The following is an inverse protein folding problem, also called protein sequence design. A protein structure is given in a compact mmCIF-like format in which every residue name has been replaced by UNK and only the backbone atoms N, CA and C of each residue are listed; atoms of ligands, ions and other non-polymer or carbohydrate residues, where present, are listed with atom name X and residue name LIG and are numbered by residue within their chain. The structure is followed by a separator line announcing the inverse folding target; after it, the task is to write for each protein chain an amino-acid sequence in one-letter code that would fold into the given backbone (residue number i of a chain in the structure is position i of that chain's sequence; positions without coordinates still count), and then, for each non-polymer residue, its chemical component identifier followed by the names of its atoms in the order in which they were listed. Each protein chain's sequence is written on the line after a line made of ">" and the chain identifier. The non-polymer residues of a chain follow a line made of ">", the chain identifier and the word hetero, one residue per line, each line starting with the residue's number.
data_IF_358869622567
#
_entry.id   IF_358869622567
#
_cell.length_a   1.000
_cell.length_b   1.000
_cell.length_c   1.000
_cell.angle_alpha   90.00
_cell.angle_beta   90.00
_cell.angle_gamma   90.00
#
_symmetry.space_group_name_H-M   'P 1'
#
loop_
_entity.id
_entity.type
_entity.pdbx_description
1 polymer ?
#
# COMPACT_ATOMS: atom_id res chain seq x y z
N UNK A 1 -9.83 23.65 23.54
CA UNK A 1 -9.71 22.26 23.23
C UNK A 1 -9.29 20.90 23.94
N UNK A 2 -10.42 20.39 24.04
CA UNK A 2 -9.89 19.19 25.40
C UNK A 2 -9.18 18.06 24.47
N UNK A 3 -8.42 17.48 24.76
CA UNK A 3 -7.60 15.95 24.41
C UNK A 3 -8.48 15.15 25.07
N UNK A 4 -9.25 14.30 24.61
CA UNK A 4 -9.81 13.06 25.04
C UNK A 4 -9.03 12.17 25.35
N UNK A 5 -9.26 11.86 27.04
CA UNK A 5 -8.27 10.57 27.78
C UNK A 5 -8.43 8.93 26.70
N UNK A 6 -7.58 8.98 26.14
CA UNK A 6 -7.27 7.35 25.60
C UNK A 6 -6.85 6.88 26.91
N UNK A 7 -7.93 6.21 27.40
CA UNK A 7 -7.74 5.21 28.62
C UNK A 7 -8.44 3.71 28.20
N UNK A 8 -7.53 2.99 27.41
CA UNK A 8 -7.80 1.54 26.99
C UNK A 8 -6.85 0.64 26.50
N UNK A 9 -6.88 -0.69 27.99
CA UNK A 9 -5.83 -1.59 28.17
C UNK A 9 -5.51 -2.19 26.86
N UNK A 10 -4.03 -2.50 26.76
CA UNK A 10 -2.95 -4.01 26.16
C UNK A 10 -2.66 -2.84 24.84
N UNK A 11 -1.39 -3.68 24.44
CA UNK A 11 -0.48 -2.88 23.98
C UNK A 11 -0.69 -3.15 22.41
N UNK A 12 -1.79 -2.44 22.08
CA UNK A 12 -2.16 -2.68 20.66
C UNK A 12 -1.37 -1.86 19.81
N UNK A 13 -0.32 -2.55 19.28
CA UNK A 13 0.50 -1.86 17.88
C UNK A 13 -0.22 -1.99 16.82
N UNK A 14 -0.55 -0.46 16.37
CA UNK A 14 -1.44 -0.19 15.00
C UNK A 14 0.02 -0.18 13.80
N UNK A 15 -0.92 -1.00 13.05
CA UNK A 15 -0.18 -1.32 11.32
C UNK A 15 -0.62 -0.52 10.60
N UNK A 16 0.46 0.25 9.77
CA UNK A 16 -0.02 1.33 8.78
C UNK A 16 0.12 0.03 7.26
N UNK A 17 -0.46 0.12 6.79
CA UNK A 17 -0.84 -0.63 4.78
C UNK A 17 -0.20 0.70 4.37
N UNK A 18 0.63 0.41 3.49
CA UNK A 18 0.97 0.81 2.79
C UNK A 18 1.19 0.72 1.80
N UNK A 19 0.21 0.72 0.22
CA UNK A 19 0.40 0.00 -1.01
C UNK A 19 1.37 0.87 -1.98
N UNK A 20 2.52 0.25 -2.33
CA UNK A 20 3.78 0.87 -3.46
C UNK A 20 2.98 0.27 -4.79
N UNK A 21 3.14 1.58 -5.36
CA UNK A 21 2.92 1.55 -6.79
C UNK A 21 4.51 2.12 -7.71
N UNK A 22 4.50 1.62 -8.43
CA UNK A 22 5.60 1.73 -9.85
C UNK A 22 5.86 3.14 -10.02
N UNK A 23 6.89 3.96 -9.56
CA UNK A 23 6.98 5.31 -10.21
C UNK A 23 5.52 6.11 -9.82
N UNK A 24 4.93 6.20 -8.52
CA UNK A 24 3.98 6.68 -7.84
C UNK A 24 4.50 6.86 -6.91
N UNK A 25 4.44 6.29 -5.73
CA UNK A 25 5.20 6.29 -4.16
C UNK A 25 6.15 5.58 -3.83
N UNK A 26 6.99 4.92 -4.46
CA UNK A 26 7.82 3.50 -4.54
C UNK A 26 9.18 4.22 -4.42
N UNK A 27 9.73 5.39 -4.62
CA UNK A 27 11.04 5.87 -4.35
C UNK A 27 11.25 6.18 -2.44
N UNK A 28 13.03 6.07 -2.65
CA UNK A 28 13.53 6.12 -1.22
C UNK A 28 13.22 7.53 -0.53
N UNK A 29 12.88 8.62 -1.54
CA UNK A 29 12.23 10.04 -0.56
C UNK A 29 10.88 9.92 -0.18
N UNK A 30 10.15 8.95 -0.72
CA UNK A 30 8.74 8.53 -0.44
C UNK A 30 8.70 7.83 1.27
N UNK A 31 9.75 6.60 1.03
CA UNK A 31 10.24 6.18 2.09
C UNK A 31 11.08 6.90 4.01
N UNK A 32 11.62 7.97 3.11
CA UNK A 32 12.02 9.33 4.29
C UNK A 32 10.78 10.00 4.51
N UNK A 33 10.15 10.64 3.80
CA UNK A 33 8.48 11.05 4.19
C UNK A 33 7.54 10.05 4.98
N UNK A 34 7.76 9.23 4.82
CA UNK A 34 6.58 8.31 5.39
C UNK A 34 7.24 8.26 7.19
N UNK A 35 8.60 7.61 7.18
CA UNK A 35 9.42 7.73 8.35
C UNK A 35 9.31 9.18 9.39
N UNK A 36 9.27 10.33 8.67
CA UNK A 36 8.63 11.47 9.11
C UNK A 36 7.59 11.56 9.37
N UNK A 37 6.71 11.43 8.71
CA UNK A 37 5.09 11.38 8.81
C UNK A 37 4.47 10.67 9.97
N UNK A 38 5.39 9.58 10.18
CA UNK A 38 5.00 8.65 11.14
C UNK A 38 5.95 8.81 12.73
N UNK A 39 6.72 9.47 12.69
CA UNK A 39 7.44 10.08 14.36
C UNK A 39 6.72 10.07 14.96
N UNK A 40 7.11 9.51 16.32
CA UNK A 40 6.62 9.71 17.52
C UNK A 40 5.20 8.67 17.69
N UNK A 41 4.81 8.19 16.61
CA UNK A 41 3.52 7.41 16.79
C UNK A 41 4.35 5.77 16.89
N UNK A 42 4.25 4.77 17.51
CA UNK A 42 4.75 3.66 17.66
C UNK A 42 3.60 2.04 16.34
N UNK A 43 4.07 2.44 15.92
CA UNK A 43 3.72 1.39 14.33
C UNK A 43 4.23 0.06 13.70
N UNK A 44 3.91 -0.35 13.68
CA UNK A 44 4.75 -1.35 12.59
C UNK A 44 3.87 -0.99 11.02
N UNK A 45 4.86 -1.24 9.85
CA UNK A 45 4.50 -1.28 8.68
C UNK A 45 4.22 -2.13 7.63
N UNK A 46 3.27 -2.58 6.87
CA UNK A 46 2.99 -3.52 6.44
C UNK A 46 3.06 -3.10 4.70
N UNK A 47 4.05 -3.14 4.06
CA UNK A 47 4.53 -2.88 2.24
C UNK A 47 3.38 -3.95 1.89
N UNK A 48 2.54 -3.49 0.89
CA UNK A 48 1.90 -4.51 -0.18
C UNK A 48 2.00 -3.58 -1.42
N UNK A 49 3.04 -4.83 -2.04
CA UNK A 49 3.15 -4.22 -3.44
C UNK A 49 2.23 -4.48 -4.58
N UNK A 50 1.70 -2.94 -5.14
CA UNK A 50 0.25 -3.34 -5.91
C UNK A 50 0.33 -4.44 -6.84
N UNK A 51 -1.54 -5.08 -6.86
CA UNK A 51 -1.16 -5.95 -7.86
C UNK A 51 -2.21 -5.53 -8.89
N UNK A 52 -1.67 -5.32 -9.95
CA UNK A 52 -2.50 -4.47 -10.95
C UNK A 52 -3.76 -5.53 -11.80
N UNK A 53 -4.95 -4.72 -11.77
CA UNK A 53 -5.96 -5.20 -12.74
C UNK A 53 -6.22 -4.26 -13.90
N UNK A 54 -6.72 -4.76 -14.62
CA UNK A 54 -7.85 -4.00 -16.28
C UNK A 54 -8.37 -2.82 -15.64
N UNK A 55 -7.96 -1.61 -16.37
CA UNK A 55 -8.22 0.04 -15.92
C UNK A 55 -7.47 0.51 -14.46
N UNK A 56 -6.84 -0.22 -13.92
CA UNK A 56 -5.91 0.47 -13.09
C UNK A 56 -5.01 1.42 -12.91
N UNK A 57 -4.05 1.36 -14.36
CA UNK A 57 -3.43 2.87 -14.34
C UNK A 57 -2.53 2.45 -13.47
N UNK A 58 -1.98 1.67 -12.95
CA UNK A 58 -0.61 1.48 -11.81
C UNK A 58 0.11 0.34 -12.07
N UNK A 59 1.06 0.27 -11.81
CA UNK A 59 1.99 -0.37 -12.22
C UNK A 59 2.62 -1.14 -10.96
N UNK A 60 2.90 -2.47 -10.55
CA UNK A 60 3.61 -3.37 -9.44
C UNK A 60 4.86 -2.86 -9.40
N UNK A 61 5.98 -2.05 -8.01
CA UNK A 61 7.04 -2.06 -8.47
C UNK A 61 7.95 -3.24 -8.17
N UNK A 62 9.20 -3.24 -9.07
CA UNK A 62 10.07 -4.04 -8.81
C UNK A 62 10.56 -4.64 -7.68
N UNK A 63 10.47 -5.72 -7.26
CA UNK A 63 11.54 -6.33 -6.17
C UNK A 63 12.56 -5.88 -5.68
N UNK A 64 13.31 -4.91 -6.42
CA UNK A 64 14.36 -4.80 -5.85
C UNK A 64 14.22 -3.29 -5.54
N UNK A 65 12.90 -2.32 -5.63
CA UNK A 65 13.07 -1.46 -4.92
C UNK A 65 11.90 -1.79 -4.38
N UNK A 66 11.06 -2.40 -4.12
CA UNK A 66 10.33 -2.80 -2.73
C UNK A 66 11.11 -3.02 -1.59
N UNK A 67 12.06 -3.85 -1.72
CA UNK A 67 12.75 -4.46 -0.79
C UNK A 67 13.99 -3.24 0.27
N UNK A 68 14.45 -2.63 -1.39
CA UNK A 68 15.21 -0.79 -1.01
C UNK A 68 14.71 -0.66 -0.36
N UNK A 69 13.11 0.05 -0.30
CA UNK A 69 12.21 0.80 0.26
C UNK A 69 11.65 0.18 1.82
N UNK A 70 11.78 -1.09 1.64
CA UNK A 70 11.56 -1.86 3.30
C UNK A 70 13.21 -1.50 3.96
N UNK A 71 14.04 -1.76 3.60
CA UNK A 71 15.34 -1.62 3.81
C UNK A 71 15.58 -0.27 4.44
N UNK A 72 15.19 0.86 3.73
CA UNK A 72 15.17 2.49 4.41
C UNK A 72 13.98 1.90 5.68
N UNK A 73 13.22 1.69 5.63
CA UNK A 73 12.65 1.99 6.82
C UNK A 73 12.46 1.44 7.91
N UNK A 74 13.18 0.06 7.94
CA UNK A 74 14.11 -0.50 8.73
C UNK A 74 15.16 -0.04 9.70
N UNK A 75 16.14 1.11 9.09
CA UNK A 75 17.48 1.78 8.60
C UNK A 75 16.86 2.70 9.67
N UNK A 76 15.88 3.23 9.55
CA UNK A 76 14.70 4.53 10.24
C UNK A 76 13.95 4.60 11.43
N UNK A 77 14.40 3.23 11.55
CA UNK A 77 13.80 1.94 13.25
C UNK A 77 12.35 1.77 13.19
N UNK A 78 11.70 1.37 12.00
CA UNK A 78 10.20 0.77 11.95
C UNK A 78 10.56 -0.65 12.00
N UNK A 79 9.37 -1.51 12.70
CA UNK A 79 9.17 -2.54 12.15
C UNK A 79 7.72 -2.93 11.05
N UNK A 80 9.09 -3.05 9.83
CA UNK A 80 8.55 -3.33 8.11
C UNK A 80 8.46 -4.72 7.98
N UNK A 81 7.60 -4.49 7.54
CA UNK A 81 7.26 -6.12 6.61
C UNK A 81 6.44 -6.04 5.39
N UNK A 82 6.97 -7.04 4.20
CA UNK A 82 6.63 -7.19 2.94
C UNK A 82 5.80 -8.47 2.53
N UNK A 83 4.08 -7.81 2.47
CA UNK A 83 3.57 -8.84 2.16
C UNK A 83 3.94 -9.70 0.90
N UNK A 84 4.31 -10.91 1.15
CA UNK A 84 4.35 -11.50 0.08
C UNK A 84 3.17 -11.91 -0.83
N UNK A 85 3.20 -11.89 -1.88
CA UNK A 85 1.47 -12.43 -3.43
C UNK A 85 1.81 -14.09 -3.24
N UNK A 86 0.84 -15.16 -2.76
CA UNK A 86 1.27 -15.88 -2.71
C UNK A 86 1.27 -16.46 -4.12
N UNK A 87 1.98 -16.68 -5.08
CA UNK A 87 2.31 -16.68 -6.44
C UNK A 87 3.53 -16.53 -6.85
N UNK A 88 4.57 -15.27 -6.10
CA UNK A 88 5.87 -15.08 -6.72
C UNK A 88 7.35 -15.86 -6.45
N UNK A 89 7.16 -16.53 -5.38
CA UNK A 89 7.30 -17.75 -5.07
C UNK A 89 7.66 -18.68 -5.56
N UNK A 90 7.46 -19.33 -6.50
CA UNK A 90 7.02 -20.73 -7.13
C UNK A 90 7.95 -20.68 -8.45
N UNK A 91 8.89 -20.81 -7.59
CA UNK A 91 10.06 -22.30 -8.00
C UNK A 91 9.59 -23.40 -7.70
N UNK A 92 8.69 -23.69 -6.42
CA UNK A 92 8.37 -24.69 -5.49
C UNK A 92 6.75 -24.78 -5.54
N UNK A 93 6.42 -26.11 -5.73
CA UNK A 93 5.21 -26.63 -5.29
C UNK A 93 4.15 -26.18 -6.09
N UNK A 94 3.38 -27.49 -6.64
CA UNK A 94 2.43 -27.99 -7.83
C UNK A 94 0.95 -27.68 -7.04
N UNK A 95 -0.41 -27.71 -7.85
CA UNK A 95 -1.62 -27.87 -6.96
C UNK A 95 -2.17 -26.30 -7.14
N UNK A 96 -3.22 -26.12 -8.72
CA UNK A 96 -4.55 -26.59 -8.83
C UNK A 96 -5.46 -26.11 -7.70
N UNK A 97 -6.07 -24.84 -7.95
CA UNK A 97 -6.97 -24.98 -7.85
C UNK A 97 -7.53 -23.21 -7.89
N UNK A 98 -7.72 -22.73 -9.03
CA UNK A 98 -8.26 -21.44 -9.24
C UNK A 98 -10.00 -21.75 -9.10
N UNK A 99 -9.90 -21.18 -7.49
CA UNK A 99 -11.04 -21.48 -7.08
C UNK A 99 -11.95 -19.67 -7.88
N UNK A 100 -13.12 -19.82 -8.57
CA UNK A 100 -13.59 -18.38 -9.41
C UNK A 100 -14.14 -17.72 -7.89
N UNK A 101 -13.20 -16.73 -7.44
CA UNK A 101 -14.30 -15.55 -6.08
C UNK A 101 -15.11 -14.84 -6.66
N UNK A 102 -16.47 -14.96 -6.93
CA UNK A 102 -16.37 -13.95 -7.15
C UNK A 102 -16.63 -12.64 -6.07
N UNK A 103 -15.80 -11.18 -6.34
CA UNK A 103 -15.43 -10.33 -5.63
C UNK A 103 -16.51 -9.61 -5.25
N UNK A 104 -17.68 -9.85 -4.57
CA UNK A 104 -19.11 -8.99 -3.99
C UNK A 104 -18.58 -7.39 -3.40
N UNK A 105 -17.42 -7.11 -3.21
CA UNK A 105 -16.52 -5.79 -3.42
C UNK A 105 -16.86 -4.98 -4.90
N UNK A 106 -17.88 -4.01 -5.01
CA UNK A 106 -18.03 -3.40 -6.14
C UNK A 106 -17.25 -1.86 -5.74
N UNK A 107 -15.54 -2.58 -5.43
CA UNK A 107 -14.64 -1.56 -4.96
C UNK A 107 -14.32 -1.21 -6.65
N UNK A 108 -13.91 -2.11 -7.59
CA UNK A 108 -13.60 -1.65 -8.56
C UNK A 108 -14.27 -0.90 -9.70
N UNK A 109 -16.05 -0.43 -9.60
CA UNK A 109 -16.87 0.04 -10.24
C UNK A 109 -17.13 1.18 -9.39
N UNK A 110 -16.53 1.80 -8.26
CA UNK A 110 -16.38 2.84 -7.15
C UNK A 110 -15.09 3.70 -7.65
N UNK A 111 -13.85 3.21 -7.88
CA UNK A 111 -12.78 3.52 -8.33
C UNK A 111 -12.79 4.22 -9.99
N UNK A 112 -13.29 3.23 -10.54
CA UNK A 112 -13.40 4.15 -12.08
C UNK A 112 -14.67 4.51 -11.99
N UNK A 113 -15.57 4.86 -11.12
CA UNK A 113 -16.60 5.97 -11.30
C UNK A 113 -15.93 7.67 -10.88
N UNK A 114 -14.70 7.58 -9.69
CA UNK A 114 -14.16 8.65 -9.54
C UNK A 114 -13.41 8.85 -10.39
N UNK A 115 -12.56 8.38 -11.17
CA UNK A 115 -11.82 8.62 -12.53
C UNK A 115 -12.21 9.66 -13.28
N UNK A 116 -13.42 9.28 -13.40
CA UNK A 116 -14.43 9.82 -14.46
C UNK A 116 -15.04 10.93 -14.13
N UNK A 117 -15.07 11.29 -13.03
CA UNK A 117 -15.32 12.61 -12.37
C UNK A 117 -14.57 14.09 -12.72
N UNK A 118 -12.84 13.29 -12.68
CA UNK A 118 -12.03 14.35 -12.69
C UNK A 118 -11.37 15.42 -14.05
N UNK A 119 -11.75 14.49 -15.42
CA UNK A 119 -11.44 14.52 -16.36
C UNK A 119 -12.34 15.88 -16.73
N UNK A 120 -13.61 16.74 -16.45
CA UNK A 120 -14.06 17.66 -17.05
C UNK A 120 -13.94 19.12 -16.97
N UNK A 121 -13.02 19.51 -15.67
CA UNK A 121 -12.64 20.59 -15.36
C UNK A 121 -11.13 21.15 -15.55
N UNK A 122 -10.45 20.61 -16.45
CA UNK A 122 -9.16 21.35 -17.06
C UNK A 122 -9.43 22.24 -18.18
N UNK A 123 -10.44 21.69 -18.71
CA UNK A 123 -10.77 22.63 -20.26
C UNK A 123 -11.36 23.91 -20.55
N UNK A 124 -11.56 24.75 -19.42
CA UNK A 124 -12.19 25.83 -18.97
C UNK A 124 -11.27 27.19 -18.29
N UNK A 125 -9.77 26.90 -18.79
CA UNK A 125 -8.88 27.95 -18.42
C UNK A 125 -7.83 28.13 -19.65
N UNK A 126 -8.48 28.51 -20.61
CA UNK A 126 -7.52 28.96 -21.93
C UNK A 126 -8.27 30.34 -22.31
#
# INVERSE_FOLDING_TARGET
>A
MQQLPVHGGERRSVTVEYTLMEGVNDSLDDARDLAQLLRGFKCKINLIPFNPFPSSGYLRPSRGTTEAFQNTLINLGYTTMLRKTRGDDIHAACGQLVGQVQDRTRRVERYAARAKTIEPTLNQLS
#
